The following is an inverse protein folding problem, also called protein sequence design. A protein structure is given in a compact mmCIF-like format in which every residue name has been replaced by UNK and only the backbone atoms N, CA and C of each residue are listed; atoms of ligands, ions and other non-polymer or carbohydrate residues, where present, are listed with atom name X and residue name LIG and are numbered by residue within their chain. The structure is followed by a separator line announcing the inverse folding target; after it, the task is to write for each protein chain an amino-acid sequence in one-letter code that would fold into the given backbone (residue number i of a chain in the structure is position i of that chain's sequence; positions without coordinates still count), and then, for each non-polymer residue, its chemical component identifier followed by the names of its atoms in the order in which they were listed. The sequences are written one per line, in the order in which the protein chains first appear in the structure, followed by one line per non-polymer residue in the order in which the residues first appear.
data_IF_327881937000
#
_entry.id   IF_327881937000
#
_cell.length_a   1.000
_cell.length_b   1.000
_cell.length_c   1.000
_cell.angle_alpha   90.00
_cell.angle_beta   90.00
_cell.angle_gamma   90.00
#
_symmetry.space_group_name_H-M   'P 1'
#
loop_
_entity.id
_entity.type
_entity.pdbx_description
1 polymer ?
#
# COMPACT_ATOMS: atom_id res chain seq x y z
N UNK A 1 -13.72 -8.15 9.52
CA UNK A 1 -12.50 -8.30 10.16
C UNK A 1 -11.23 -9.41 9.46
N UNK A 2 -10.30 -9.01 8.46
CA UNK A 2 -9.56 -9.98 8.00
C UNK A 2 -9.18 -10.91 8.99
N UNK A 3 -9.68 -12.09 8.53
CA UNK A 3 -8.85 -13.25 9.55
C UNK A 3 -7.10 -13.40 9.10
N UNK A 4 -6.38 -14.40 10.42
CA UNK A 4 -5.21 -14.28 9.93
C UNK A 4 -4.65 -14.92 9.21
N UNK A 5 -5.62 -15.44 8.04
CA UNK A 5 -4.93 -16.47 6.53
C UNK A 5 -5.39 -15.56 5.33
N UNK A 6 -6.05 -14.46 5.92
CA UNK A 6 -6.11 -13.25 5.00
C UNK A 6 -5.04 -12.53 4.39
N UNK A 7 -3.93 -12.85 4.63
CA UNK A 7 -2.64 -11.75 4.56
C UNK A 7 -2.32 -11.29 3.31
N UNK A 8 -2.59 -12.56 2.28
CA UNK A 8 -2.07 -12.09 1.14
C UNK A 8 -2.31 -11.21 0.16
N UNK A 9 -4.17 -10.70 0.57
CA UNK A 9 -4.96 -9.92 0.21
C UNK A 9 -4.47 -8.35 0.34
N UNK A 10 -4.13 -8.27 1.46
CA UNK A 10 -3.34 -6.26 1.50
C UNK A 10 -1.99 -6.08 0.91
N UNK A 11 -1.01 -7.41 1.19
CA UNK A 11 -0.12 -7.40 0.14
C UNK A 11 -0.07 -7.80 -1.10
N UNK A 12 -0.88 -8.40 -1.68
CA UNK A 12 -1.26 -8.35 -3.09
C UNK A 12 -1.47 -6.44 -3.75
N UNK A 13 -2.60 -6.30 -3.24
CA UNK A 13 -2.46 -4.86 -3.48
C UNK A 13 -1.63 -3.88 -3.12
N UNK A 14 -0.85 -3.96 -1.88
CA UNK A 14 0.32 -3.23 -1.66
C UNK A 14 1.38 -3.26 -2.85
N UNK A 15 1.57 -4.41 -3.25
CA UNK A 15 2.84 -4.93 -4.17
C UNK A 15 2.23 -4.51 -5.46
N UNK A 16 0.82 -4.44 -5.95
CA UNK A 16 0.42 -4.24 -7.25
C UNK A 16 0.35 -2.72 -7.03
N UNK A 17 0.20 -2.28 -6.41
CA UNK A 17 0.19 -0.84 -6.69
C UNK A 17 1.64 -0.36 -6.45
N UNK A 18 2.81 -1.03 -6.35
CA UNK A 18 4.24 -0.49 -6.56
C UNK A 18 4.97 -1.03 -7.65
N UNK A 19 3.90 -1.60 -8.39
CA UNK A 19 3.88 -2.20 -10.04
C UNK A 19 3.71 -1.00 -10.87
N UNK A 20 2.01 -0.51 -10.37
CA UNK A 20 1.51 -0.02 -11.13
C UNK A 20 2.25 1.08 -11.51
N UNK A 21 2.95 1.30 -10.36
CA UNK A 21 3.55 2.71 -10.27
C UNK A 21 4.73 3.31 -11.08
N UNK A 22 5.79 1.62 -11.14
CA UNK A 22 6.95 1.71 -11.32
C UNK A 22 6.74 1.81 -12.89
N UNK A 23 5.85 1.32 -13.51
CA UNK A 23 5.20 1.51 -15.10
C UNK A 23 3.99 2.27 -15.60
N UNK A 24 4.34 3.05 -14.27
CA UNK A 24 3.58 4.68 -15.18
C UNK A 24 2.35 4.66 -14.76
N UNK A 25 1.75 3.71 -14.23
CA UNK A 25 0.07 3.42 -13.95
C UNK A 25 -0.25 3.97 -12.96
N UNK A 26 -0.32 5.88 -12.67
CA UNK A 26 -0.48 5.86 -10.78
C UNK A 26 -1.24 6.32 -10.26
N UNK A 27 -2.49 6.45 -11.34
CA UNK A 27 -3.90 6.32 -10.93
C UNK A 27 -4.01 4.79 -10.21
N UNK A 28 -4.23 4.02 -11.19
CA UNK A 28 -4.01 2.66 -10.78
C UNK A 28 -3.08 2.18 -9.69
N UNK A 29 -2.12 2.77 -9.34
CA UNK A 29 -0.98 2.16 -8.43
C UNK A 29 -1.99 3.60 -7.08
N UNK A 30 -2.16 4.41 -6.99
CA UNK A 30 -2.66 4.70 -5.80
C UNK A 30 -3.91 4.16 -5.26
N UNK A 31 -4.43 3.80 -6.33
CA UNK A 31 -5.66 3.44 -5.68
C UNK A 31 -5.54 1.81 -5.17
N UNK A 32 -4.61 1.26 -6.00
CA UNK A 32 -4.02 -0.14 -5.38
C UNK A 32 -3.34 0.20 -3.66
N UNK A 33 -2.87 1.12 -3.79
CA UNK A 33 -1.87 1.21 -2.23
C UNK A 33 -2.79 1.82 -1.26
N UNK A 34 -3.95 2.77 -1.68
CA UNK A 34 -4.51 3.49 -0.53
C UNK A 34 -5.87 2.42 -0.26
N UNK A 35 -6.38 1.12 -0.72
CA UNK A 35 -6.98 -0.21 -0.45
C UNK A 35 -6.04 -1.06 0.09
N UNK A 36 -4.74 -1.01 -0.09
CA UNK A 36 -3.46 -2.06 0.85
C UNK A 36 -3.93 -1.85 2.25
N UNK A 37 -3.40 -0.40 2.12
CA UNK A 37 -3.67 0.36 3.29
C UNK A 37 -4.74 0.18 4.56
N UNK A 38 -5.97 0.28 3.55
CA UNK A 38 -7.37 0.34 4.32
C UNK A 38 -7.48 -1.21 5.16
N UNK A 39 -7.06 -1.79 4.06
CA UNK A 39 -6.90 -3.71 4.74
C UNK A 39 -5.82 -4.21 6.01
N UNK A 40 -4.92 -3.90 5.68
CA UNK A 40 -3.39 -3.65 6.45
C UNK A 40 -4.17 -2.75 8.26
N UNK A 41 -4.81 -1.99 8.51
CA UNK A 41 -5.68 -1.66 9.24
C UNK A 41 -6.77 -2.66 9.70
N UNK A 42 -7.35 -3.09 8.81
CA UNK A 42 -8.56 -4.09 9.22
C UNK A 42 -7.79 -5.07 9.59
N UNK A 43 -6.41 -6.01 9.41
CA UNK A 43 -6.04 -7.66 9.53
C UNK A 43 -5.69 -7.66 11.29
N UNK A 44 -5.75 -8.34 11.43
CA UNK A 44 -5.33 -9.31 13.12
C UNK A 44 -4.19 -9.55 13.44
N UNK A 45 -3.27 -8.38 12.28
CA UNK A 45 -1.86 -9.26 12.25
C UNK A 45 -0.89 -8.36 13.47
N UNK A 46 0.15 -9.69 13.55
CA UNK A 46 1.32 -8.61 14.92
C UNK A 46 1.32 -7.16 14.74
N UNK A 47 1.11 -6.45 15.36
CA UNK A 47 1.42 -4.66 15.31
C UNK A 47 3.06 -5.28 14.68
N UNK A 48 4.33 -5.81 14.84
CA UNK A 48 5.07 -5.46 14.14
C UNK A 48 4.67 -5.77 12.42
N UNK A 49 4.28 -6.20 11.88
CA UNK A 49 4.33 -6.65 10.46
C UNK A 49 3.01 -5.68 10.22
N UNK A 50 2.16 -5.38 10.55
CA UNK A 50 1.20 -4.12 10.45
C UNK A 50 1.83 -3.00 10.08
N UNK A 51 2.91 -2.66 11.10
CA UNK A 51 3.71 -1.46 11.19
C UNK A 51 4.88 -1.65 9.82
N UNK A 52 5.43 -2.32 9.75
CA UNK A 52 6.48 -2.76 8.45
C UNK A 52 5.53 -2.10 7.12
N UNK A 53 3.90 -3.12 6.92
CA UNK A 53 3.19 -2.66 5.62
C UNK A 53 3.07 -1.39 5.59
N UNK A 54 2.37 -0.82 7.07
CA UNK A 54 2.32 0.87 6.93
C UNK A 54 3.18 1.32 6.17
N UNK A 55 4.63 1.07 6.90
CA UNK A 55 5.75 1.79 6.65
C UNK A 55 5.63 2.07 5.32
N UNK A 56 6.00 0.73 4.24
CA UNK A 56 6.10 0.70 2.84
C UNK A 56 5.01 1.30 2.08
N UNK A 57 3.66 1.07 2.68
CA UNK A 57 2.66 1.58 1.82
C UNK A 57 2.82 3.61 1.77
N UNK A 58 2.90 3.65 3.36
CA UNK A 58 3.28 5.44 3.26
C UNK A 58 4.15 6.28 2.72
N UNK A 59 5.70 4.77 2.21
CA UNK A 59 6.55 5.26 2.17
C UNK A 59 6.52 6.03 -0.04
N UNK A 60 5.21 4.62 -0.77
CA UNK A 60 5.03 5.24 -1.78
C UNK A 60 4.46 6.02 -2.36
N UNK A 61 3.33 6.12 -1.07
CA UNK A 61 2.14 7.11 -1.09
C UNK A 61 2.87 8.58 -1.52
N UNK A 62 4.19 8.74 -0.19
CA UNK A 62 4.36 10.14 0.07
C UNK A 62 5.26 10.46 -1.48
N UNK A 63 6.03 9.77 -2.39
CA UNK A 63 6.83 9.77 -3.46
C UNK A 63 6.25 10.67 -4.26
N UNK A 64 5.11 10.59 -4.49
CA UNK A 64 3.90 11.62 -5.65
C UNK A 64 3.74 12.66 -4.90
N UNK A 65 3.74 13.08 -3.53
CA UNK A 65 4.03 14.59 -3.23
C UNK A 65 5.04 15.10 -3.64
N UNK A 66 6.05 14.98 -3.80
CA UNK A 66 7.53 15.49 -4.39
C UNK A 66 7.30 15.62 -5.68
N UNK A 67 6.80 14.79 -6.45
CA UNK A 67 6.37 14.96 -7.96
C UNK A 67 5.68 16.69 -8.00
N UNK A 68 4.39 16.72 -7.68
CA UNK A 68 3.62 17.87 -8.20
C UNK A 68 4.17 19.30 -7.57
N UNK A 69 5.51 19.06 -6.67
CA UNK A 69 5.84 20.70 -6.12
C UNK A 69 7.16 20.89 -6.90
N UNK A 70 7.51 19.93 -8.29
CA UNK A 70 8.70 20.62 -9.00
C UNK A 70 8.07 21.27 -10.72
N UNK A 71 7.04 21.83 -10.37
CA UNK A 71 6.46 22.27 -11.66
C UNK A 71 6.64 23.84 -11.09
#
# INVERSE_FOLDING_TARGET
VLGSHDWYIYQTYIKLGICHKVLGNLELGIENLKKGKALVNKSIKDPDTKKKWLSIVDLFLSENELIDVKI
#
